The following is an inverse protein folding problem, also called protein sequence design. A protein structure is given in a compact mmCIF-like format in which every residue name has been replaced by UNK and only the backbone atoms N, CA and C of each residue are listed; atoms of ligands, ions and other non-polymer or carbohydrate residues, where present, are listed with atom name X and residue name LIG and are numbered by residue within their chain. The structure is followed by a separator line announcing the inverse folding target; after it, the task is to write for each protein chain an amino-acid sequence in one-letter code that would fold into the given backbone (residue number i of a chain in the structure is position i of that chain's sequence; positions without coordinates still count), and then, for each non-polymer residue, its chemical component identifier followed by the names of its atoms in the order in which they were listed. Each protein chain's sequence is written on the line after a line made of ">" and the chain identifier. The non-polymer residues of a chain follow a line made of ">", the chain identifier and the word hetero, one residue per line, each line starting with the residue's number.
data_IF_135149250902
#
_entry.id   IF_135149250902
#
_cell.length_a   1.000
_cell.length_b   1.000
_cell.length_c   1.000
_cell.angle_alpha   90.00
_cell.angle_beta   90.00
_cell.angle_gamma   90.00
#
_symmetry.space_group_name_H-M   'P 1'
#
loop_
_entity.id
_entity.type
_entity.pdbx_description
1 polymer ?
#
# COMPACT_ATOMS: atom_id res chain seq x y z
N UNK A 1 3.48 -23.95 9.06
CA UNK A 1 3.07 -23.97 7.43
C UNK A 1 4.26 -22.78 6.63
N UNK A 2 4.48 -24.07 5.43
CA UNK A 2 5.71 -22.96 4.46
C UNK A 2 4.81 -21.40 4.04
N UNK A 3 5.66 -20.18 4.43
CA UNK A 3 5.02 -19.32 3.59
C UNK A 3 5.88 -19.32 2.06
N UNK A 4 4.85 -20.00 0.91
CA UNK A 4 5.85 -19.63 0.03
C UNK A 4 4.63 -18.38 -0.79
N UNK A 5 6.28 -17.61 -0.18
CA UNK A 5 6.42 -15.99 -1.01
C UNK A 5 5.91 -16.34 -2.63
N UNK A 6 4.97 -16.16 -2.63
CA UNK A 6 4.67 -16.16 -4.60
C UNK A 6 5.25 -14.90 -5.26
N UNK A 7 6.73 -15.75 -5.83
CA UNK A 7 7.37 -14.71 -6.42
C UNK A 7 7.10 -14.50 -7.77
N UNK A 8 6.91 -13.55 -8.38
CA UNK A 8 6.68 -13.41 -9.66
C UNK A 8 7.39 -14.45 -10.98
N UNK A 9 6.37 -14.86 -11.45
CA UNK A 9 6.90 -15.68 -12.22
C UNK A 9 6.79 -15.05 -13.81
N UNK A 10 7.64 -15.34 -15.04
CA UNK A 10 7.55 -14.66 -16.29
C UNK A 10 6.54 -15.83 -16.44
N UNK A 11 5.64 -15.63 -17.08
CA UNK A 11 4.84 -16.59 -17.99
C UNK A 11 5.30 -17.66 -18.94
N UNK A 12 6.57 -17.66 -19.38
CA UNK A 12 7.71 -18.32 -20.22
C UNK A 12 8.80 -19.62 -19.06
N UNK A 13 8.65 -18.83 -18.15
CA UNK A 13 10.15 -19.42 -17.41
C UNK A 13 11.25 -18.89 -17.76
N UNK A 14 11.67 -17.96 -17.95
CA UNK A 14 12.53 -17.73 -18.59
C UNK A 14 13.21 -17.03 -17.35
N UNK A 15 13.15 -16.37 -16.93
CA UNK A 15 13.70 -15.62 -15.70
C UNK A 15 13.91 -16.79 -14.49
N UNK A 16 14.96 -17.32 -14.45
CA UNK A 16 15.81 -18.09 -13.51
C UNK A 16 16.68 -16.77 -13.04
N UNK A 17 16.15 -15.61 -12.25
CA UNK A 17 16.69 -15.19 -11.20
C UNK A 17 17.25 -15.73 -10.25
N UNK A 18 18.36 -15.73 -9.91
CA UNK A 18 19.09 -16.32 -8.44
C UNK A 18 18.49 -15.18 -7.23
N UNK A 19 17.49 -15.43 -6.66
CA UNK A 19 16.62 -14.45 -5.96
C UNK A 19 17.03 -15.20 -4.48
N UNK A 20 17.54 -13.66 -3.83
CA UNK A 20 18.24 -14.35 -2.42
C UNK A 20 17.00 -13.63 -1.39
N UNK A 21 16.69 -14.71 -0.48
CA UNK A 21 15.44 -14.14 0.01
C UNK A 21 16.26 -14.53 1.90
N UNK A 22 16.39 -13.15 2.30
CA UNK A 22 17.11 -12.57 3.45
C UNK A 22 16.21 -11.30 4.48
N UNK A 23 16.14 -12.08 5.57
CA UNK A 23 15.49 -11.23 6.42
C UNK A 23 13.77 -11.17 5.89
N UNK A 24 12.90 -12.39 5.59
CA UNK A 24 11.59 -12.10 5.40
C UNK A 24 12.11 -11.11 3.15
N UNK A 25 12.48 -10.72 3.04
CA UNK A 25 12.37 -9.42 2.20
C UNK A 25 13.58 -10.58 0.87
N UNK A 26 12.90 -9.58 -0.47
CA UNK A 26 13.96 -10.26 -1.52
C UNK A 26 14.77 -9.15 -2.24
N UNK A 27 15.71 -9.46 -2.44
CA UNK A 27 17.31 -8.97 -2.48
C UNK A 27 17.49 -9.11 -4.14
N UNK A 28 16.91 -7.86 -5.10
CA UNK A 28 18.15 -7.95 -6.25
C UNK A 28 19.46 -7.33 -6.57
N UNK A 29 20.20 -7.24 -7.71
CA UNK A 29 21.37 -6.25 -7.93
C UNK A 29 20.59 -5.13 -9.07
N UNK A 30 20.77 -4.21 -9.31
CA UNK A 30 20.81 -3.13 -10.54
C UNK A 30 20.53 -4.63 -12.06
N UNK A 31 22.00 -5.05 -12.35
CA UNK A 31 21.64 -6.26 -13.32
C UNK A 31 20.16 -6.88 -13.16
N UNK A 32 20.19 -7.65 -12.30
CA UNK A 32 18.58 -8.48 -11.74
C UNK A 32 17.83 -7.66 -11.86
N UNK A 33 17.13 -6.38 -11.78
CA UNK A 33 16.42 -5.36 -11.88
C UNK A 33 16.30 -5.11 -13.69
N UNK A 34 17.45 -5.31 -13.89
CA UNK A 34 17.27 -4.79 -15.46
C UNK A 34 16.86 -5.69 -16.31
N UNK A 35 17.09 -7.26 -15.77
CA UNK A 35 16.61 -8.41 -16.51
C UNK A 35 15.42 -8.46 -16.36
N UNK A 36 14.81 -8.68 -15.09
CA UNK A 36 13.55 -8.45 -14.65
C UNK A 36 12.41 -7.86 -15.64
N UNK A 37 12.82 -6.25 -15.81
CA UNK A 37 12.15 -4.90 -16.16
C UNK A 37 12.77 -5.37 -17.74
N UNK A 38 13.31 -6.24 -18.11
CA UNK A 38 14.07 -6.11 -19.58
C UNK A 38 14.24 -4.39 -19.75
N UNK A 39 15.09 -4.08 -19.11
CA UNK A 39 16.16 -2.33 -19.05
C UNK A 39 17.37 -2.50 -19.40
N UNK A 40 17.89 -1.50 -19.59
CA UNK A 40 19.26 -0.91 -18.95
C UNK A 40 19.86 -1.07 -17.69
N UNK A 41 20.96 -1.86 -16.93
CA UNK A 41 21.43 -0.93 -15.62
C UNK A 41 21.49 0.59 -15.49
N UNK A 42 21.90 1.02 -16.42
CA UNK A 42 21.72 2.53 -16.23
C UNK A 42 20.43 2.76 -16.01
N UNK A 43 19.70 2.92 -16.80
CA UNK A 43 18.20 2.85 -16.19
C UNK A 43 18.13 2.70 -14.92
N UNK A 44 17.69 1.66 -14.54
CA UNK A 44 18.08 0.97 -13.56
C UNK A 44 18.30 1.93 -12.02
N UNK A 45 19.76 2.54 -12.48
CA UNK A 45 20.51 3.58 -11.83
C UNK A 45 19.78 4.43 -11.76
N UNK A 46 19.99 4.99 -12.60
CA UNK A 46 19.29 6.38 -13.21
C UNK A 46 17.78 6.72 -11.67
N UNK A 47 16.80 5.54 -12.17
CA UNK A 47 15.23 5.67 -11.40
C UNK A 47 16.14 5.39 -9.83
N UNK A 48 16.86 4.64 -9.38
CA UNK A 48 17.67 4.74 -7.77
C UNK A 48 17.91 5.95 -7.22
N UNK A 49 18.79 6.73 -8.08
CA UNK A 49 19.30 8.04 -7.63
C UNK A 49 18.34 8.85 -7.74
N UNK A 50 16.95 8.93 -8.23
CA UNK A 50 15.96 9.92 -8.37
C UNK A 50 15.11 9.39 -7.06
N UNK A 51 14.47 8.49 -6.85
CA UNK A 51 13.83 7.29 -5.82
C UNK A 51 14.61 8.53 -4.39
N UNK A 52 16.26 8.31 -4.04
CA UNK A 52 16.52 8.70 -3.25
C UNK A 52 16.83 10.44 -3.19
N UNK A 53 17.54 10.64 -4.59
CA UNK A 53 16.97 12.27 -4.34
C UNK A 53 15.23 13.12 -4.35
N UNK A 54 15.02 12.56 -4.37
CA UNK A 54 13.19 12.61 -4.40
C UNK A 54 12.99 12.00 -2.97
N UNK A 55 13.49 11.64 -1.79
CA UNK A 55 13.56 11.41 -0.82
C UNK A 55 12.28 9.94 -0.22
N UNK A 56 11.97 9.87 -1.39
CA UNK A 56 10.66 8.68 -1.43
C UNK A 56 11.35 7.40 -0.34
N UNK A 57 12.29 6.93 -1.05
CA UNK A 57 13.22 5.70 0.22
C UNK A 57 14.67 6.25 0.49
N UNK A 58 15.01 5.44 1.73
CA UNK A 58 16.41 5.56 2.66
C UNK A 58 17.14 4.72 2.13
N UNK A 59 18.50 4.86 1.21
CA UNK A 59 19.12 4.20 0.68
C UNK A 59 20.01 3.48 1.46
N UNK A 60 20.45 3.52 2.84
CA UNK A 60 20.73 2.60 3.53
C UNK A 60 19.57 1.66 4.35
N UNK A 61 18.17 1.91 4.07
CA UNK A 61 17.21 1.37 4.96
C UNK A 61 17.11 -0.03 3.58
N UNK A 62 17.18 0.13 2.44
CA UNK A 62 17.02 -0.41 1.34
C UNK A 62 18.38 -1.03 0.97
N UNK A 63 19.07 -0.71 1.10
CA UNK A 63 20.73 -1.58 0.63
C UNK A 63 21.28 -2.20 1.66
N UNK A 64 21.57 -3.42 0.77
CA UNK A 64 22.43 -4.19 1.52
C UNK A 64 23.76 -4.58 0.76
N UNK A 65 24.98 -4.58 1.42
CA UNK A 65 26.09 -5.24 0.90
C UNK A 65 26.40 -6.95 0.55
N UNK A 66 25.86 -7.22 -0.36
CA UNK A 66 26.28 -9.05 -0.69
C UNK A 66 27.80 -9.51 -0.61
N UNK A 67 28.22 -10.66 -0.16
CA UNK A 67 29.41 -10.90 -0.79
C UNK A 67 28.80 -11.96 -1.94
N UNK A 68 29.98 -12.07 -3.05
CA UNK A 68 29.74 -12.98 -3.96
C UNK A 68 30.68 -13.37 -4.17
N UNK A 69 30.58 -14.66 -4.66
CA UNK A 69 32.18 -15.13 -5.27
C UNK A 69 31.46 -15.67 -6.57
N UNK A 70 32.72 -14.91 -7.25
CA UNK A 70 33.06 -15.19 -8.95
C UNK A 70 34.18 -16.25 -9.12
N UNK A 71 34.12 -16.81 -10.42
CA UNK A 71 35.32 -17.32 -10.61
C UNK A 71 36.00 -16.58 -11.94
N UNK A 72 36.89 -15.85 -11.89
CA UNK A 72 37.71 -14.91 -12.80
C UNK A 72 38.66 -16.24 -13.63
N UNK A 73 38.78 -16.53 -14.47
CA UNK A 73 40.06 -17.60 -15.06
C UNK A 73 39.72 -18.68 -13.84
N UNK A 74 41.34 -18.61 -13.12
CA UNK A 74 41.50 -20.12 -12.18
C UNK A 74 41.24 -19.49 -10.75
N UNK A 75 40.79 -18.17 -10.52
CA UNK A 75 40.82 -17.64 -9.05
C UNK A 75 39.53 -17.40 -8.90
N UNK A 76 38.74 -18.10 -7.80
CA UNK A 76 37.80 -17.08 -7.27
C UNK A 76 37.45 -15.93 -6.08
N UNK A 77 37.27 -14.95 -6.73
CA UNK A 77 37.52 -13.73 -6.20
C UNK A 77 35.55 -13.36 -5.59
N UNK A 78 36.24 -12.88 -4.34
CA UNK A 78 35.14 -12.70 -3.46
C UNK A 78 34.72 -11.02 -3.82
N UNK A 79 33.85 -10.77 -4.20
CA UNK A 79 33.43 -9.11 -4.36
C UNK A 79 32.41 -8.99 -3.26
N UNK A 80 32.39 -7.50 -2.69
CA UNK A 80 30.77 -6.86 -1.91
C UNK A 80 29.91 -6.42 -3.47
N UNK A 81 28.72 -6.75 -3.36
CA UNK A 81 27.97 -6.54 -4.43
C UNK A 81 26.98 -5.58 -3.80
N UNK A 82 26.31 -4.37 -4.05
CA UNK A 82 25.17 -4.17 -3.39
C UNK A 82 23.57 -4.29 -3.91
N UNK A 83 22.89 -4.80 -3.00
CA UNK A 83 21.33 -4.96 -3.40
C UNK A 83 20.54 -4.39 -2.80
N UNK A 84 19.27 -4.41 -3.43
CA UNK A 84 18.16 -3.56 -3.00
C UNK A 84 17.01 -4.42 -2.35
N UNK A 85 16.29 -3.92 -1.78
CA UNK A 85 15.09 -5.03 -1.10
C UNK A 85 13.71 -4.45 -1.79
N UNK A 86 12.77 -5.13 -1.24
CA UNK A 86 11.78 -5.23 -2.36
C UNK A 86 11.18 -3.56 -2.03
N UNK A 87 10.91 -3.03 -1.69
CA UNK A 87 10.28 -1.84 -1.44
C UNK A 87 11.03 -0.85 -3.03
N UNK A 88 12.75 -0.96 -2.44
CA UNK A 88 13.57 -0.48 -4.22
C UNK A 88 13.27 -1.60 -5.26
N UNK A 89 12.44 -2.26 -5.22
CA UNK A 89 12.37 -3.14 -6.17
C UNK A 89 10.95 -2.46 -7.03
N UNK A 90 10.17 -2.37 -6.22
CA UNK A 90 8.94 -2.23 -6.41
C UNK A 90 8.85 -0.31 -7.17
N UNK A 91 9.50 0.35 -6.16
CA UNK A 91 9.76 1.90 -6.42
C UNK A 91 10.02 2.12 -8.32
N UNK A 92 10.99 1.36 -8.52
CA UNK A 92 11.93 1.07 -9.73
C UNK A 92 11.12 0.55 -10.79
N UNK A 93 10.06 -0.92 -10.37
CA UNK A 93 9.11 -1.31 -11.32
C UNK A 93 7.95 -0.79 -11.68
N UNK A 94 7.49 0.51 -10.78
CA UNK A 94 6.39 1.60 -11.19
C UNK A 94 7.11 2.83 -12.22
N UNK A 95 8.61 2.62 -12.35
CA UNK A 95 9.04 3.97 -12.90
C UNK A 95 9.70 3.42 -14.32
N UNK A 96 10.18 2.56 -14.34
CA UNK A 96 10.13 1.96 -15.60
C UNK A 96 9.35 1.40 -16.81
N UNK A 97 9.44 1.99 -17.87
CA UNK A 97 8.30 2.03 -19.05
C UNK A 97 8.91 0.32 -19.80
N UNK A 98 8.41 -0.45 -19.11
CA UNK A 98 8.55 -1.35 -20.42
C UNK A 98 7.41 -2.64 -20.05
N UNK A 99 7.13 -3.80 -20.94
CA UNK A 99 5.92 -4.70 -20.76
C UNK A 99 6.10 -5.17 -19.75
N UNK A 100 7.74 -5.64 -18.88
CA UNK A 100 7.72 -6.58 -18.13
C UNK A 100 6.93 -5.76 -16.88
N UNK A 101 8.00 -4.47 -16.58
CA UNK A 101 7.70 -3.79 -15.16
C UNK A 101 5.82 -3.74 -15.48
N UNK A 102 5.24 -3.11 -16.35
CA UNK A 102 3.49 -3.78 -16.34
C UNK A 102 3.42 -4.57 -16.21
N UNK A 103 3.43 -5.96 -16.51
CA UNK A 103 3.35 -7.08 -15.89
C UNK A 103 3.61 -6.75 -14.59
N UNK A 104 4.95 -6.93 -13.96
CA UNK A 104 4.74 -6.94 -12.83
C UNK A 104 4.04 -5.98 -11.78
N UNK A 105 3.40 -4.78 -12.00
CA UNK A 105 2.78 -3.99 -11.45
C UNK A 105 1.17 -4.35 -11.20
N UNK A 106 0.81 -5.48 -12.12
CA UNK A 106 -0.53 -5.81 -12.13
C UNK A 106 -0.18 -7.25 -11.31
N UNK A 107 0.44 -7.62 -11.30
CA UNK A 107 0.86 -8.89 -10.71
C UNK A 107 0.88 -8.64 -9.09
N UNK A 108 1.74 -7.71 -8.41
CA UNK A 108 1.98 -7.03 -7.40
C UNK A 108 0.84 -6.24 -6.83
N UNK A 109 0.01 -5.56 -7.35
CA UNK A 109 -1.06 -5.41 -7.22
C UNK A 109 -2.28 -5.94 -6.86
N UNK A 110 -2.39 -7.28 -7.55
CA UNK A 110 -2.79 -8.44 -7.70
C UNK A 110 -3.02 -9.05 -6.41
N UNK A 111 -1.51 -9.52 -6.09
CA UNK A 111 -0.89 -9.96 -4.79
C UNK A 111 -1.33 -8.91 -3.60
N UNK A 112 -1.61 -7.62 -3.27
CA UNK A 112 -1.40 -7.07 -2.72
C UNK A 112 -3.20 -7.00 -1.99
N UNK A 113 -3.83 -7.07 -3.40
CA UNK A 113 -5.42 -6.97 -3.49
C UNK A 113 -5.78 -8.60 -2.79
N UNK A 114 -4.95 -9.47 -3.11
CA UNK A 114 -5.08 -10.97 -2.64
C UNK A 114 -5.15 -10.92 -1.15
N UNK A 115 -3.50 -10.91 -0.76
CA UNK A 115 -3.44 -10.78 1.08
C UNK A 115 -4.21 -9.60 2.04
N UNK A 116 -5.05 -8.47 1.42
CA UNK A 116 -5.83 -7.69 2.34
C UNK A 116 -7.47 -8.38 2.06
N UNK A 117 -7.51 -9.15 1.25
CA UNK A 117 -8.99 -9.78 1.22
C UNK A 117 -9.19 -11.06 2.02
N UNK A 118 -7.44 -11.77 1.86
CA UNK A 118 -7.22 -13.16 2.84
C UNK A 118 -7.32 -12.33 4.44
N UNK A 119 -6.66 -11.60 4.53
CA UNK A 119 -6.23 -10.66 5.77
C UNK A 119 -7.60 -10.21 6.96
N UNK A 120 -8.65 -9.36 6.06
CA UNK A 120 -9.98 -9.45 5.82
C UNK A 120 -10.72 -10.19 6.31
N UNK A 121 -11.12 -11.70 5.48
CA UNK A 121 -11.56 -12.69 5.92
C UNK A 121 -10.87 -13.14 7.02
N UNK A 122 -9.97 -13.45 7.62
CA UNK A 122 -8.97 -14.03 8.65
C UNK A 122 -10.06 -13.28 9.99
N UNK A 123 -9.79 -11.70 9.53
CA UNK A 123 -10.00 -11.11 10.48
C UNK A 123 -11.55 -11.55 11.22
N UNK A 124 -12.32 -11.45 10.16
CA UNK A 124 -13.78 -11.36 10.27
C UNK A 124 -14.48 -12.83 10.40
N UNK A 125 -13.58 -13.60 10.91
CA UNK A 125 -13.62 -14.90 11.18
C UNK A 125 -13.14 -15.19 12.76
N UNK A 126 -11.90 -14.19 12.88
CA UNK A 126 -11.78 -14.48 14.19
C UNK A 126 -12.51 -13.85 14.78
N UNK A 127 -13.02 -12.33 14.54
CA UNK A 127 -14.24 -11.66 15.10
C UNK A 127 -15.30 -12.43 15.68
N UNK A 128 -16.62 -13.61 14.51
CA UNK A 128 -16.91 -14.25 14.73
C UNK A 128 -16.86 -15.45 15.90
N UNK A 129 -15.80 -15.99 15.65
CA UNK A 129 -15.41 -17.06 16.72
C UNK A 129 -15.27 -16.41 18.56
N UNK A 130 -15.43 -14.67 18.19
CA UNK A 130 -15.14 -14.23 19.93
C UNK A 130 -16.75 -13.96 19.81
N UNK A 131 -17.82 -14.36 19.05
CA UNK A 131 -19.33 -13.84 19.34
C UNK A 131 -19.54 -12.30 18.73
N UNK A 132 -18.80 -11.92 17.78
CA UNK A 132 -18.80 -10.35 17.64
C UNK A 132 -18.65 -10.59 16.18
N UNK A 133 -19.88 -10.50 15.71
CA UNK A 133 -19.80 -10.35 14.10
C UNK A 133 -19.54 -8.48 13.76
N UNK A 134 -18.22 -8.09 13.04
CA UNK A 134 -17.59 -6.73 12.94
C UNK A 134 -18.77 -5.66 12.72
N UNK A 135 -20.04 -6.67 12.05
CA UNK A 135 -20.98 -5.02 11.70
C UNK A 135 -21.39 -4.87 12.88
N UNK A 136 -22.50 -5.53 13.87
CA UNK A 136 -22.81 -5.96 15.07
C UNK A 136 -21.87 -5.31 16.01
N UNK A 137 -20.47 -5.33 16.02
CA UNK A 137 -19.52 -4.33 17.14
C UNK A 137 -19.17 -3.02 16.59
N UNK A 138 -18.93 -2.61 15.12
CA UNK A 138 -19.34 -1.43 14.79
C UNK A 138 -20.22 -0.47 15.29
N UNK A 139 -21.51 -1.53 14.72
CA UNK A 139 -22.86 -0.67 15.36
C UNK A 139 -23.00 -0.61 17.06
N UNK A 140 -22.20 -1.67 17.99
CA UNK A 140 -22.81 -1.57 18.99
C UNK A 140 -22.01 -0.66 19.27
N UNK A 141 -20.39 -0.53 19.15
CA UNK A 141 -19.46 0.53 19.65
C UNK A 141 -20.23 2.11 18.69
N UNK A 142 -20.66 2.04 18.13
CA UNK A 142 -21.68 3.50 17.69
C UNK A 142 -22.78 3.51 18.26
N UNK A 143 -23.42 2.62 18.54
CA UNK A 143 -24.51 2.94 19.46
C UNK A 143 -24.24 3.53 21.14
N UNK A 144 -23.08 2.27 21.72
CA UNK A 144 -22.74 3.12 22.91
C UNK A 144 -22.25 3.99 22.91
N UNK A 145 -21.60 4.37 22.28
CA UNK A 145 -20.68 5.86 21.98
C UNK A 145 -21.55 7.26 22.38
N UNK A 146 -22.86 7.16 20.84
CA UNK A 146 -24.12 7.64 20.82
C UNK A 146 -24.50 7.86 22.34
N UNK A 147 -25.20 6.42 22.77
CA UNK A 147 -26.18 6.20 23.83
C UNK A 147 -25.46 6.73 25.12
N UNK A 148 -24.29 6.66 25.68
CA UNK A 148 -23.14 7.30 26.82
C UNK A 148 -23.13 8.46 26.53
N UNK A 149 -23.35 9.39 25.34
CA UNK A 149 -23.07 10.56 25.45
C UNK A 149 -21.48 11.03 25.67
N UNK A 150 -20.57 9.89 25.47
CA UNK A 150 -19.30 9.74 25.13
C UNK A 150 -18.50 10.08 24.17
N UNK A 151 -19.72 10.53 23.52
CA UNK A 151 -19.22 11.35 21.93
C UNK A 151 -19.66 13.15 21.75
N UNK A 152 -19.26 13.63 21.58
CA UNK A 152 -19.70 15.29 21.50
C UNK A 152 -20.43 15.07 19.99
N UNK A 153 -20.76 15.98 20.31
CA UNK A 153 -21.74 16.68 18.53
C UNK A 153 -20.37 16.74 17.31
N UNK A 154 -19.29 17.19 17.63
CA UNK A 154 -18.14 16.80 16.69
C UNK A 154 -17.78 15.26 16.96
N UNK A 155 -17.46 14.55 17.28
CA UNK A 155 -17.70 13.16 17.76
C UNK A 155 -18.48 12.28 16.74
N UNK A 156 -19.57 12.44 16.28
CA UNK A 156 -21.09 12.08 15.70
C UNK A 156 -20.59 12.44 14.41
N UNK A 157 -20.19 13.91 14.28
CA UNK A 157 -19.34 14.18 12.89
C UNK A 157 -18.35 13.39 12.34
N UNK A 158 -17.46 13.29 13.17
CA UNK A 158 -16.11 13.02 13.15
C UNK A 158 -16.58 11.16 12.25
N UNK A 159 -17.77 10.50 12.93
CA UNK A 159 -17.80 9.32 12.27
C UNK A 159 -18.48 9.33 10.95
N UNK A 160 -19.15 10.27 10.62
CA UNK A 160 -20.07 10.62 9.55
C UNK A 160 -18.78 11.05 8.64
N UNK A 161 -17.96 11.39 8.70
CA UNK A 161 -17.36 11.68 7.83
C UNK A 161 -15.98 11.10 7.46
N UNK A 162 -15.65 9.79 8.40
CA UNK A 162 -15.13 9.00 7.75
C UNK A 162 -15.87 7.83 6.91
N UNK A 163 -16.83 7.47 7.49
CA UNK A 163 -17.87 6.74 6.42
C UNK A 163 -17.92 7.33 4.66
N UNK A 164 -18.51 8.77 5.16
CA UNK A 164 -18.50 9.77 3.57
C UNK A 164 -17.42 9.72 3.16
N UNK A 165 -15.77 10.01 3.12
CA UNK A 165 -14.81 9.68 2.74
C UNK A 165 -14.73 8.17 1.80
N UNK A 166 -14.66 7.41 2.55
CA UNK A 166 -14.36 5.59 1.74
C UNK A 166 -15.65 5.84 0.20
N UNK A 167 -16.94 6.09 1.36
CA UNK A 167 -17.83 5.63 0.37
C UNK A 167 -17.80 6.89 -1.07
N UNK A 168 -17.41 8.16 -0.71
CA UNK A 168 -16.93 8.59 -1.47
C UNK A 168 -15.83 8.54 -2.93
N UNK A 169 -14.83 8.33 -2.03
CA UNK A 169 -13.71 7.64 -2.99
C UNK A 169 -14.01 6.19 -4.06
N UNK A 170 -14.80 5.44 -3.10
CA UNK A 170 -15.25 3.99 -3.97
C UNK A 170 -16.08 4.50 -4.96
N UNK A 171 -17.73 5.30 -4.72
CA UNK A 171 -18.39 5.39 -5.79
C UNK A 171 -18.42 6.01 -6.68
N UNK A 172 -17.26 7.18 -6.88
CA UNK A 172 -17.41 7.75 -7.61
C UNK A 172 -16.46 6.95 -8.37
N UNK A 173 -15.44 6.34 -8.08
CA UNK A 173 -14.19 5.34 -8.78
C UNK A 173 -15.30 4.13 -9.58
N UNK A 174 -16.39 3.70 -8.82
CA UNK A 174 -17.17 2.13 -9.56
C UNK A 174 -18.43 2.56 -10.06
N UNK A 175 -19.06 3.85 -9.74
CA UNK A 175 -19.87 4.16 -10.13
C UNK A 175 -20.17 5.21 -11.85
N UNK A 176 -18.73 5.22 -12.08
CA UNK A 176 -18.54 5.46 -13.52
C UNK A 176 -18.84 7.03 -13.65
N UNK A 177 -19.92 7.91 -12.92
CA UNK A 177 -20.64 9.22 -12.78
C UNK A 177 -19.71 9.83 -14.03
N UNK A 178 -18.52 10.36 -14.55
CA UNK A 178 -17.82 10.93 -15.59
C UNK A 178 -17.92 10.09 -16.91
N UNK A 179 -17.42 10.77 -17.83
CA UNK A 179 -17.45 9.68 -19.24
C UNK A 179 -15.58 9.45 -19.18
N UNK A 180 -14.98 9.91 -18.31
CA UNK A 180 -13.41 9.35 -18.26
C UNK A 180 -13.50 10.25 -16.97
N UNK A 181 -12.16 10.13 -16.26
CA UNK A 181 -11.13 10.33 -15.22
C UNK A 181 -11.88 10.38 -14.03
N UNK A 182 -12.98 9.01 -13.50
CA UNK A 182 -13.56 8.71 -12.30
C UNK A 182 -12.16 7.95 -11.20
N UNK A 183 -11.52 8.02 -11.59
CA UNK A 183 -10.24 7.65 -10.51
C UNK A 183 -9.76 8.55 -10.30
N UNK A 184 -9.23 9.95 -11.08
CA UNK A 184 -8.70 11.13 -10.63
C UNK A 184 -9.12 11.79 -9.98
N UNK A 185 -10.58 12.26 -10.51
CA UNK A 185 -11.82 12.95 -9.65
C UNK A 185 -12.15 12.37 -8.37
N UNK A 186 -12.30 11.18 -8.43
CA UNK A 186 -12.89 10.16 -7.11
C UNK A 186 -10.99 10.92 -5.82
N UNK A 187 -10.16 10.27 -6.21
CA UNK A 187 -9.21 10.70 -5.79
C UNK A 187 -8.56 12.58 -5.38
N UNK A 188 -9.11 12.92 -6.20
CA UNK A 188 -9.03 14.47 -5.94
C UNK A 188 -10.46 15.29 -4.94
N UNK A 189 -11.70 14.66 -5.61
CA UNK A 189 -12.78 14.77 -4.36
C UNK A 189 -12.16 14.23 -2.80
N UNK A 190 -11.78 13.22 -2.90
CA UNK A 190 -11.47 12.04 -1.50
C UNK A 190 -10.35 13.64 -0.83
N UNK A 191 -9.43 13.85 -1.59
CA UNK A 191 -8.14 14.92 -0.95
C UNK A 191 -8.86 16.20 -0.93
N UNK A 192 -9.86 16.69 -1.33
CA UNK A 192 -10.38 17.55 -1.11
C UNK A 192 -11.16 17.91 0.16
N UNK A 193 -11.91 16.48 0.15
CA UNK A 193 -13.27 16.26 1.42
C UNK A 193 -12.24 16.56 2.99
N UNK A 194 -11.07 15.96 2.59
CA UNK A 194 -10.16 15.36 3.73
C UNK A 194 -9.63 17.28 3.83
N UNK A 195 -8.68 17.65 2.92
CA UNK A 195 -8.50 19.16 3.38
C UNK A 195 -9.64 19.84 4.01
N UNK A 196 -10.68 19.79 3.48
CA UNK A 196 -11.93 20.54 3.98
C UNK A 196 -12.17 20.50 5.78
N UNK A 197 -11.83 18.98 6.19
CA UNK A 197 -12.17 18.29 7.28
C UNK A 197 -10.73 18.40 8.03
N UNK A 198 -9.72 19.37 7.55
CA UNK A 198 -8.59 18.91 8.45
C UNK A 198 -8.24 19.24 9.78
N UNK A 199 -8.91 19.82 10.01
CA UNK A 199 -9.13 20.29 11.68
C UNK A 199 -9.64 19.00 12.75
N UNK A 200 -10.05 17.99 11.89
CA UNK A 200 -10.48 16.56 12.61
C UNK A 200 -9.39 15.70 12.40
N UNK A 201 -8.67 15.82 11.52
CA UNK A 201 -7.32 14.38 11.31
C UNK A 201 -6.36 15.11 11.71
N UNK A 202 -5.79 13.95 12.59
CA UNK A 202 -4.62 13.87 13.66
C UNK A 202 -2.83 14.28 12.79
N UNK A 203 -3.31 14.46 12.16
CA UNK A 203 -1.96 14.97 10.63
C UNK A 203 -2.55 15.95 9.72
N UNK A 204 -2.07 16.62 9.03
CA UNK A 204 -1.66 16.76 7.51
C UNK A 204 -2.16 15.87 6.55
N UNK A 205 -3.03 16.22 5.98
CA UNK A 205 -3.72 15.52 4.82
C UNK A 205 -2.13 14.47 3.74
N UNK A 206 -1.68 15.48 3.74
CA UNK A 206 0.04 14.85 3.19
C UNK A 206 0.84 14.51 3.65
N UNK A 207 0.39 14.29 5.36
CA UNK A 207 1.45 13.49 5.95
C UNK A 207 0.07 11.72 6.72
N UNK A 208 -1.23 11.75 5.50
CA UNK A 208 -2.09 10.92 6.02
C UNK A 208 -1.66 9.44 5.01
N UNK A 209 -2.16 10.63 3.77
CA UNK A 209 -2.26 10.32 2.37
C UNK A 209 -0.94 10.62 1.39
N UNK A 210 0.14 9.61 0.78
CA UNK A 210 1.21 10.49 -0.22
C UNK A 210 0.53 9.63 -2.00
N UNK A 211 0.93 10.46 -2.35
CA UNK A 211 0.89 10.25 -4.26
C UNK A 211 0.84 8.95 -4.43
N UNK A 212 1.56 7.76 -4.03
CA UNK A 212 1.49 6.45 -4.02
C UNK A 212 0.34 5.74 -3.46
N UNK A 213 0.30 6.17 -2.21
CA UNK A 213 -1.16 5.13 -1.25
C UNK A 213 -2.08 6.02 -2.18
N UNK A 214 -2.42 6.70 -2.72
CA UNK A 214 -3.81 7.73 -3.24
C UNK A 214 -4.00 6.59 -4.69
N UNK A 215 -2.59 6.52 -5.36
CA UNK A 215 -2.86 5.94 -6.29
C UNK A 215 -3.52 4.60 -6.22
N UNK A 216 -2.32 3.76 -5.61
CA UNK A 216 -2.64 2.29 -5.14
C UNK A 216 -4.32 2.29 -4.57
N UNK A 217 -4.86 2.64 -3.97
CA UNK A 217 -6.20 3.05 -3.02
C UNK A 217 -7.63 3.06 -3.85
N UNK A 218 -6.60 3.82 -5.26
CA UNK A 218 -7.78 4.85 -6.65
C UNK A 218 -7.78 3.27 -6.98
N UNK A 219 -6.81 2.55 -7.72
CA UNK A 219 -6.45 1.28 -8.41
C UNK A 219 -7.31 -0.33 -7.77
N UNK A 220 -6.76 -0.37 -6.26
CA UNK A 220 -7.99 -1.60 -5.91
C UNK A 220 -9.28 -0.78 -5.72
N UNK A 221 -9.60 0.08 -5.64
CA UNK A 221 -10.87 0.46 -5.41
C UNK A 221 -11.59 0.17 -7.20
N UNK A 222 -10.79 0.82 -8.25
CA UNK A 222 -11.48 0.56 -9.24
C UNK A 222 -11.54 -1.24 -9.89
N UNK A 223 -10.72 -1.73 -9.64
CA UNK A 223 -10.19 -3.19 -9.66
C UNK A 223 -11.12 -3.98 -8.63
N UNK A 224 -11.64 -3.78 -7.80
CA UNK A 224 -12.69 -4.07 -6.68
C UNK A 224 -13.68 -5.37 -7.21
N UNK A 225 -14.17 -6.29 -6.85
CA UNK A 225 -14.95 -7.14 -7.08
C UNK A 225 -16.36 -6.25 -6.31
N UNK A 226 -17.99 -6.70 -6.75
CA UNK A 226 -18.95 -5.34 -5.95
C UNK A 226 -19.23 -6.06 -4.47
N UNK A 227 -18.72 -7.14 -4.44
CA UNK A 227 -18.59 -7.93 -2.91
C UNK A 227 -17.72 -7.70 -2.00
N UNK A 228 -16.60 -7.22 -2.76
CA UNK A 228 -15.48 -6.63 -1.85
C UNK A 228 -15.40 -5.07 -1.40
N UNK A 229 -17.22 -4.42 -1.87
CA UNK A 229 -17.15 -2.88 -1.44
C UNK A 229 -16.18 -2.89 0.41
N UNK A 230 -17.23 -3.41 1.31
CA UNK A 230 -16.84 -3.16 2.20
C UNK A 230 -15.48 -2.99 2.83
N UNK A 231 -14.87 -3.94 2.05
CA UNK A 231 -13.29 -4.47 2.56
C UNK A 231 -12.38 -3.10 1.91
N UNK A 232 -12.84 -3.00 0.67
CA UNK A 232 -12.28 -1.59 -0.07
C UNK A 232 -12.56 -0.15 0.80
N UNK A 233 -13.71 0.03 1.58
CA UNK A 233 -14.32 1.37 2.74
C UNK A 233 -13.73 0.93 3.56
N UNK A 234 -13.23 0.21 4.48
CA UNK A 234 -12.49 0.22 5.33
C UNK A 234 -11.03 0.02 5.16
N UNK A 235 -10.43 -0.19 4.49
CA UNK A 235 -8.92 -0.18 3.69
C UNK A 235 -8.67 1.37 3.36
N UNK A 236 -9.90 1.99 2.92
CA UNK A 236 -9.60 3.41 2.59
C UNK A 236 -9.39 4.26 3.94
N UNK A 237 -10.55 4.23 4.97
CA UNK A 237 -10.29 4.17 6.40
C UNK A 237 -9.26 4.15 7.06
N UNK A 238 -8.94 3.16 7.29
CA UNK A 238 -7.73 2.59 7.91
C UNK A 238 -6.72 3.98 7.92
N UNK A 239 -6.48 4.70 6.22
CA UNK A 239 -5.18 5.44 6.38
C UNK A 239 -5.71 6.57 7.17
N UNK A 240 -7.23 7.44 7.20
CA UNK A 240 -7.43 8.46 7.64
C UNK A 240 -7.59 8.37 9.20
N UNK A 241 -6.27 8.46 9.70
CA UNK A 241 -6.27 9.32 11.14
C UNK A 241 -6.58 10.27 11.96
N UNK A 242 -7.61 9.92 12.82
CA UNK A 242 -8.69 11.09 13.42
C UNK A 242 -8.05 11.90 14.69
N UNK A 243 -7.88 13.16 15.73
CA UNK A 243 -7.47 13.26 16.58
C UNK A 243 -8.22 12.59 17.88
N UNK A 244 -7.43 12.05 18.40
CA UNK A 244 -8.34 11.32 19.62
C UNK A 244 -8.69 12.82 20.35
N UNK A 245 -9.96 12.83 21.66
CA UNK A 245 -9.95 14.46 22.11
C UNK A 245 -9.28 14.44 23.09
N UNK A 246 -9.18 15.86 23.41
CA UNK A 246 -7.91 16.16 24.10
C UNK A 246 -9.09 15.58 25.54
N UNK A 247 -8.67 14.45 26.08
CA UNK A 247 -8.91 14.36 27.79
C UNK A 247 -7.82 15.18 28.42
N UNK A 248 -7.93 16.36 28.80
CA UNK A 248 -7.37 17.73 29.68
C UNK A 248 -7.74 18.52 30.45
N UNK A 249 -8.94 18.17 31.07
CA UNK A 249 -9.29 19.25 32.06
C UNK A 249 -7.85 19.61 33.07
N UNK A 250 -7.24 20.41 32.90
CA UNK A 250 -6.40 21.18 34.29
C UNK A 250 -7.71 21.37 35.09
N UNK A 251 -7.14 20.27 36.36
CA UNK A 251 -7.83 20.70 37.59
C UNK A 251 -6.57 20.79 38.50
N UNK A 252 -6.80 22.40 39.37
CA UNK A 252 -5.34 22.88 39.92
C UNK A 252 -5.17 21.50 41.50
#
# INVERSE_FOLDING_TARGET
>A
MTNNIEIYQTDDGQVQLQLRLEQESLWLTQVQMAELFETSSDNISLHLKNIYQEQELQELATTEDFSVVRQEGKRQVQRQIKHYNLDAIISVGYRVSSTRATQFRIWATNTLKQYLIEGYTLNQLRLQERGVEFEQAIALLSRTLAHQQLVSDEGEAVLAVINDYAHLLYFVIKNHPLADGNKRTGSFLFLWYLRVNQHLLAKPVEQLINDNTLVALAHLVAESLPDQKELMIHLVEHFILMKAEIGGTNAI
#
